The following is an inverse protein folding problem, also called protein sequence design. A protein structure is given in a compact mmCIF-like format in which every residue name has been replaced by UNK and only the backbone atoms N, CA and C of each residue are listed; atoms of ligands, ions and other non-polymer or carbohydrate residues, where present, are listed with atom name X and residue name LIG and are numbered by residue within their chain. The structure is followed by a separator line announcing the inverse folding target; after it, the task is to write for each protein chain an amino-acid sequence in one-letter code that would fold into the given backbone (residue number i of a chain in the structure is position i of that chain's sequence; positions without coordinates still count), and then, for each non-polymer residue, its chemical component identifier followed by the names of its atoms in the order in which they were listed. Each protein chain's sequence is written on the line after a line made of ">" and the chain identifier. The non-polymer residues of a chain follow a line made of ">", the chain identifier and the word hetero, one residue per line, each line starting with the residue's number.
data_IF_302431485064
#
_entry.id   IF_302431485064
#
_cell.length_a   1.000
_cell.length_b   1.000
_cell.length_c   1.000
_cell.angle_alpha   90.00
_cell.angle_beta   90.00
_cell.angle_gamma   90.00
#
_symmetry.space_group_name_H-M   'P 1'
#
loop_
_entity.id
_entity.type
_entity.pdbx_description
1 polymer ?
#
# COMPACT_ATOMS: atom_id res chain seq x y z
N UNK A 1 -9.25 -0.81 -29.25
CA UNK A 1 -9.18 -0.98 -27.46
C UNK A 1 -7.82 -0.09 -27.60
N UNK A 2 -7.78 1.37 -26.84
CA UNK A 2 -6.50 1.70 -27.18
C UNK A 2 -5.81 1.37 -25.95
N UNK A 3 -4.27 1.06 -26.17
CA UNK A 3 -3.06 1.12 -25.36
C UNK A 3 -2.94 2.11 -24.09
N UNK A 4 -3.50 1.89 -23.07
CA UNK A 4 -2.91 3.70 -22.29
C UNK A 4 -1.89 2.58 -21.92
N UNK A 5 -0.67 3.85 -21.35
CA UNK A 5 0.26 3.45 -20.30
C UNK A 5 -0.19 3.72 -18.75
N UNK A 6 0.23 2.53 -18.30
CA UNK A 6 -0.50 2.71 -16.95
C UNK A 6 1.42 3.03 -16.14
N UNK A 7 0.89 3.61 -14.82
CA UNK A 7 1.98 3.77 -14.35
C UNK A 7 1.53 3.37 -12.62
N UNK A 8 2.68 2.73 -11.57
CA UNK A 8 2.90 2.74 -10.29
C UNK A 8 3.81 3.41 -9.90
N UNK A 9 3.40 3.91 -8.21
CA UNK A 9 4.85 4.36 -7.72
C UNK A 9 5.04 3.25 -6.11
N UNK A 10 6.07 2.98 -5.90
CA UNK A 10 6.53 2.27 -4.93
C UNK A 10 7.33 2.68 -4.17
N UNK A 11 6.80 2.61 -2.58
CA UNK A 11 7.88 2.70 -1.61
C UNK A 11 8.54 1.85 -1.14
N UNK A 12 9.52 1.87 -1.53
CA UNK A 12 11.08 0.35 -0.92
C UNK A 12 11.59 1.39 0.39
N UNK A 13 11.80 0.04 1.06
CA UNK A 13 11.92 0.38 2.74
C UNK A 13 13.69 0.65 2.76
N UNK A 14 14.38 0.08 1.40
CA UNK A 14 16.07 -0.01 1.36
C UNK A 14 16.40 -0.17 0.18
N UNK A 15 17.57 0.43 -0.24
CA UNK A 15 18.06 0.34 -1.60
C UNK A 15 18.30 -0.57 -2.56
N UNK A 16 18.74 -1.69 -1.77
CA UNK A 16 18.75 -3.50 -2.11
C UNK A 16 17.09 -3.84 -2.42
N UNK A 17 16.40 -3.33 -2.25
CA UNK A 17 14.74 -3.86 -2.80
C UNK A 17 14.30 -3.13 -4.07
N UNK A 18 15.16 -1.75 -3.88
CA UNK A 18 14.97 -1.36 -4.79
C UNK A 18 15.81 -1.82 -6.33
N UNK A 19 16.75 -2.17 -6.27
CA UNK A 19 18.09 -2.99 -7.37
C UNK A 19 17.30 -3.99 -7.04
N UNK A 20 16.93 -5.41 -6.29
CA UNK A 20 16.50 -6.70 -6.76
C UNK A 20 15.54 -6.29 -7.78
N UNK A 21 14.48 -5.11 -7.22
CA UNK A 21 13.03 -5.23 -7.95
C UNK A 21 13.82 -4.69 -9.33
N UNK A 22 14.35 -3.91 -9.81
CA UNK A 22 15.03 -3.24 -11.14
C UNK A 22 15.24 -4.62 -11.71
N UNK A 23 16.21 -5.17 -10.79
CA UNK A 23 17.01 -6.23 -12.05
C UNK A 23 15.90 -7.91 -12.33
N UNK A 24 15.15 -7.87 -11.35
CA UNK A 24 14.02 -9.03 -11.22
C UNK A 24 13.09 -8.81 -12.11
N UNK A 25 12.11 -7.63 -12.69
CA UNK A 25 11.52 -7.06 -13.38
C UNK A 25 11.67 -7.25 -14.46
N UNK A 26 11.48 -8.49 -14.85
CA UNK A 26 11.37 -8.83 -16.71
C UNK A 26 10.04 -8.48 -16.97
N UNK A 27 9.14 -7.58 -17.52
CA UNK A 27 7.66 -7.12 -17.63
C UNK A 27 7.74 -8.37 -18.82
N UNK A 28 6.71 -8.93 -18.26
CA UNK A 28 6.49 -10.49 -19.19
C UNK A 28 5.83 -9.83 -20.47
N UNK A 29 4.63 -9.11 -20.64
CA UNK A 29 4.15 -8.63 -22.16
C UNK A 29 4.38 -7.25 -22.32
N UNK A 30 4.70 -6.40 -21.50
CA UNK A 30 5.22 -4.84 -21.69
C UNK A 30 6.37 -4.51 -20.88
N UNK A 31 7.33 -4.03 -21.73
CA UNK A 31 9.01 -3.44 -20.95
C UNK A 31 8.30 -2.67 -20.24
N UNK A 32 8.59 -2.51 -19.32
CA UNK A 32 8.72 -1.10 -17.88
C UNK A 32 9.61 -0.58 -17.78
N UNK A 33 9.72 0.41 -17.58
CA UNK A 33 11.06 1.19 -16.98
C UNK A 33 10.84 1.81 -15.78
N UNK A 34 11.86 1.54 -14.32
CA UNK A 34 11.50 1.52 -13.23
C UNK A 34 12.50 2.78 -13.15
N UNK A 35 12.05 3.85 -12.91
CA UNK A 35 12.70 5.14 -12.47
C UNK A 35 12.57 5.56 -10.93
N UNK A 36 13.85 6.50 -10.59
CA UNK A 36 12.96 6.98 -9.23
C UNK A 36 12.16 8.16 -9.79
N UNK A 37 11.23 8.37 -9.04
CA UNK A 37 9.56 9.31 -8.69
C UNK A 37 10.26 10.64 -8.56
N UNK A 38 9.94 11.66 -9.22
CA UNK A 38 10.12 13.21 -9.55
C UNK A 38 9.89 13.71 -8.15
N UNK A 39 9.10 13.13 -7.40
CA UNK A 39 8.46 13.58 -6.19
C UNK A 39 8.88 12.37 -5.04
N UNK A 40 9.57 12.65 -3.80
CA UNK A 40 9.96 11.24 -3.17
C UNK A 40 9.12 11.42 -1.59
N UNK A 41 8.37 12.66 -1.79
CA UNK A 41 7.68 12.11 -0.20
C UNK A 41 6.62 11.76 -0.34
N UNK A 42 6.89 10.58 0.81
CA UNK A 42 5.56 10.17 1.36
C UNK A 42 4.60 10.69 2.21
N UNK A 43 3.12 9.87 2.00
CA UNK A 43 2.70 10.57 3.45
C UNK A 43 3.48 10.62 4.67
N UNK A 44 3.17 11.08 5.68
CA UNK A 44 3.91 10.72 7.04
C UNK A 44 3.39 9.70 7.24
N UNK A 45 3.57 8.42 8.36
CA UNK A 45 2.86 7.58 8.87
C UNK A 45 2.19 8.36 10.31
N UNK A 46 0.74 8.45 10.21
CA UNK A 46 0.50 8.75 11.68
C UNK A 46 0.74 8.37 12.74
N UNK A 47 1.59 9.27 13.24
CA UNK A 47 2.30 8.51 14.51
C UNK A 47 1.20 8.30 16.12
N UNK A 48 -0.09 9.19 15.47
CA UNK A 48 -1.45 9.26 16.58
C UNK A 48 -2.11 7.51 16.28
N UNK A 49 -1.90 7.15 17.20
CA UNK A 49 -2.98 5.89 16.75
C UNK A 49 -4.40 6.43 17.64
N UNK A 50 -5.77 6.13 16.59
CA UNK A 50 -6.96 6.36 17.09
C UNK A 50 -7.38 5.31 18.43
N UNK A 51 -7.65 6.64 19.29
CA UNK A 51 -8.37 6.65 20.33
C UNK A 51 -9.29 5.10 20.32
N UNK A 52 -10.14 4.95 19.47
CA UNK A 52 -11.56 4.06 18.93
C UNK A 52 -10.79 2.71 17.80
N UNK A 53 -9.26 2.84 18.08
CA UNK A 53 -8.94 1.66 17.40
C UNK A 53 -8.60 0.41 18.35
N UNK A 54 -9.72 -0.71 17.77
CA UNK A 54 -10.11 -1.78 18.54
C UNK A 54 -10.23 -2.22 20.02
N UNK A 55 -11.61 -1.02 19.47
CA UNK A 55 -13.29 -0.61 20.62
C UNK A 55 -14.26 -1.46 20.00
N UNK A 56 -14.18 -1.93 19.01
CA UNK A 56 -15.35 -2.84 18.35
C UNK A 56 -15.83 -3.85 19.52
N UNK A 57 -14.92 -4.43 20.42
CA UNK A 57 -15.24 -5.70 21.28
C UNK A 57 -16.23 -5.28 22.32
N UNK A 58 -16.30 -3.59 22.12
CA UNK A 58 -16.77 -2.96 23.79
C UNK A 58 -18.26 -1.77 22.92
N UNK A 59 -18.29 -2.08 22.13
CA UNK A 59 -19.75 -1.25 21.23
C UNK A 59 -20.95 -2.59 21.61
N UNK A 60 -21.60 -1.67 21.99
CA UNK A 60 -22.89 -2.34 22.48
C UNK A 60 -23.76 -2.80 21.17
N UNK A 61 -23.88 -1.90 19.85
CA UNK A 61 -24.11 -2.87 18.48
C UNK A 61 -23.40 -3.95 18.11
N UNK A 62 -22.39 -4.33 18.42
CA UNK A 62 -21.81 -5.63 17.84
C UNK A 62 -21.88 -6.42 19.19
N UNK A 63 -21.92 -6.22 20.64
CA UNK A 63 -22.15 -6.90 21.42
C UNK A 63 -23.84 -7.10 21.27
N UNK A 64 -24.52 -6.48 21.00
CA UNK A 64 -26.29 -6.92 20.88
C UNK A 64 -26.20 -7.75 19.65
N UNK A 65 -25.90 -7.71 18.43
CA UNK A 65 -25.57 -8.23 17.41
C UNK A 65 -25.17 -9.94 17.74
N UNK A 66 -24.08 -10.41 18.04
CA UNK A 66 -23.43 -11.13 19.00
C UNK A 66 -24.53 -12.38 20.11
N UNK A 67 -25.32 -11.55 20.87
CA UNK A 67 -26.10 -12.18 21.33
C UNK A 67 -27.30 -12.52 20.92
N UNK A 68 -27.71 -12.03 19.73
CA UNK A 68 -28.60 -12.30 18.51
C UNK A 68 -28.60 -13.56 17.34
N UNK A 69 -27.48 -14.33 17.52
CA UNK A 69 -26.49 -14.98 16.63
C UNK A 69 -26.66 -16.79 17.70
#
# INVERSE_FOLDING_TARGET
>A
KESVFSRAYFHFKTMEAVIAFHQGYDGNEFRAVVEFALYQKIPKEHKTTDARQGTIDEDQDYLDFLESL
#
